data_IF_577816726960
#
_entry.id   IF_577816726960
#
_cell.length_a   1.000
_cell.length_b   1.000
_cell.length_c   1.000
_cell.angle_alpha   90.00
_cell.angle_beta   90.00
_cell.angle_gamma   90.00
#
_symmetry.space_group_name_H-M   'P 1'
#
loop_
_entity.id
_entity.type
_entity.pdbx_description
1 polymer ?
#
# COMPACT_ATOMS: atom_id res chain seq x y z
N UNK A 1 9.09 -5.32 7.14
CA UNK A 1 7.45 -5.43 7.04
C UNK A 1 6.96 -6.76 6.22
N UNK A 2 7.50 -8.60 6.52
CA UNK A 2 6.92 -9.24 6.44
C UNK A 2 5.57 -9.32 6.14
N UNK A 3 4.43 -9.14 7.08
CA UNK A 3 3.49 -9.09 7.19
C UNK A 3 2.73 -8.85 5.55
N UNK A 4 3.14 -7.49 5.32
CA UNK A 4 2.69 -6.67 3.68
C UNK A 4 3.60 -7.44 2.35
N UNK A 5 4.26 -7.82 3.02
CA UNK A 5 5.21 -8.59 1.90
C UNK A 5 4.60 -10.23 1.54
N UNK A 6 3.41 -10.67 2.62
CA UNK A 6 2.80 -11.73 2.40
C UNK A 6 1.32 -11.63 2.03
N UNK A 7 0.84 -10.34 1.32
CA UNK A 7 -0.65 -10.17 1.09
C UNK A 7 -0.47 -10.42 -0.34
N UNK A 8 -1.45 -10.38 -0.66
CA UNK A 8 -2.24 -10.11 -1.80
C UNK A 8 -1.83 -8.63 -2.33
N UNK A 9 -1.39 -8.41 -3.77
CA UNK A 9 -1.73 -6.91 -4.49
C UNK A 9 -2.77 -6.30 -4.41
N UNK A 10 -2.86 -5.49 -4.02
CA UNK A 10 -4.21 -4.78 -3.62
C UNK A 10 -5.17 -4.22 -5.05
N UNK A 11 -4.20 -4.37 -6.40
CA UNK A 11 -4.66 -3.96 -7.65
C UNK A 11 -5.16 -5.21 -8.46
N UNK A 12 -4.13 -6.48 -8.24
CA UNK A 12 -4.41 -7.49 -8.78
C UNK A 12 -4.30 -8.76 -8.35
N UNK A 13 -4.16 -8.62 -6.97
CA UNK A 13 -4.64 -10.22 -6.09
C UNK A 13 -3.03 -10.98 -6.79
N UNK A 14 -1.93 -10.66 -7.43
CA UNK A 14 -0.75 -11.46 -7.78
C UNK A 14 -0.13 -11.03 -6.49
N UNK A 15 0.77 -12.38 -5.72
CA UNK A 15 1.95 -11.97 -4.50
C UNK A 15 2.58 -10.64 -4.54
N UNK A 16 2.71 -9.36 -3.42
CA UNK A 16 3.33 -8.89 -3.41
C UNK A 16 5.04 -8.91 -3.19
N UNK A 17 5.37 -7.94 -4.07
CA UNK A 17 6.89 -8.19 -3.89
C UNK A 17 7.73 -7.29 -2.86
N UNK A 18 7.10 -5.96 -2.61
CA UNK A 18 8.05 -5.09 -1.49
C UNK A 18 6.52 -4.33 -0.95
N UNK A 19 6.85 -3.74 0.30
CA UNK A 19 5.32 -2.74 0.83
C UNK A 19 5.61 -1.28 -0.16
N UNK A 20 5.08 -0.94 -0.71
CA UNK A 20 4.33 0.02 -0.65
C UNK A 20 4.44 1.04 -0.03
N UNK A 21 4.65 2.35 0.54
CA UNK A 21 4.35 3.44 1.66
C UNK A 21 3.48 4.53 0.50
N UNK A 22 2.62 5.05 1.01
CA UNK A 22 1.66 5.85 0.66
C UNK A 22 2.54 7.72 -0.09
N UNK A 23 2.25 7.75 -0.81
CA UNK A 23 3.29 9.38 -1.15
C UNK A 23 2.27 9.91 -1.65
N UNK A 24 2.80 11.27 -1.52
CA UNK A 24 2.18 12.74 -1.98
C UNK A 24 1.01 12.75 -0.79
N UNK A 25 0.55 12.44 0.52
CA UNK A 25 -0.20 12.91 1.17
C UNK A 25 -0.02 13.73 2.28
N UNK A 26 1.37 14.15 2.39
CA UNK A 26 1.29 15.14 2.63
C UNK A 26 2.15 14.61 4.65
N UNK A 27 1.97 13.39 5.10
CA UNK A 27 2.37 12.57 6.09
C UNK A 27 3.54 12.35 6.14
N UNK A 28 4.38 11.93 4.82
CA UNK A 28 6.15 12.27 4.58
C UNK A 28 6.99 13.94 4.30
N UNK A 29 7.61 14.48 5.60
CA UNK A 29 8.44 15.17 4.89
C UNK A 29 9.35 15.27 4.44
N UNK A 30 10.47 15.65 3.43
CA UNK A 30 11.56 15.54 3.29
C UNK A 30 12.36 15.37 3.92
N UNK A 31 12.77 13.89 3.68
CA UNK A 31 13.80 13.13 4.67
C UNK A 31 12.90 12.18 5.98
N UNK A 32 11.70 12.10 5.96
CA UNK A 32 11.28 11.61 6.93
C UNK A 32 10.72 10.33 6.17
N UNK A 33 10.93 9.19 6.74
CA UNK A 33 9.86 8.05 6.46
C UNK A 33 8.30 7.85 6.74
N UNK A 34 7.53 7.53 5.81
CA UNK A 34 6.10 7.40 6.05
C UNK A 34 5.98 6.40 7.15
N UNK A 35 5.35 5.97 8.33
CA UNK A 35 5.02 5.33 9.19
C UNK A 35 4.91 4.06 8.54
N UNK A 36 5.37 2.58 9.60
CA UNK A 36 5.35 1.23 8.77
C UNK A 36 4.26 1.08 8.46
N UNK A 37 2.68 1.47 9.53
CA UNK A 37 1.52 1.09 9.34
C UNK A 37 0.90 2.04 8.09
N UNK A 38 1.59 2.61 7.21
CA UNK A 38 1.16 3.59 5.67
C UNK A 38 1.79 2.92 4.79
N UNK A 39 1.57 1.42 4.79
CA UNK A 39 1.89 0.36 3.29
C UNK A 39 0.95 -0.13 3.04
N UNK A 40 0.92 -0.19 1.94
CA UNK A 40 -0.21 -1.34 1.16
C UNK A 40 0.66 -2.30 0.07
N UNK A 41 0.04 -3.59 -0.27
CA UNK A 41 0.83 -4.27 -0.75
C UNK A 41 0.62 -4.34 -2.10
N UNK A 42 1.41 -4.23 -2.88
CA UNK A 42 1.58 -3.93 -4.39
C UNK A 42 2.56 -5.07 -5.18
N UNK A 43 2.78 -5.71 -6.17
CA UNK A 43 3.09 -6.28 -6.87
C UNK A 43 4.33 -5.64 -7.70
N UNK A 44 5.53 -5.85 -7.78
CA UNK A 44 6.70 -5.17 -8.78
C UNK A 44 6.02 -3.96 -10.01
N UNK A 45 5.12 -4.86 -11.06
CA UNK A 45 4.11 -4.25 -12.20
C UNK A 45 3.57 -3.25 -11.25
N UNK A 46 2.56 -3.07 -10.58
CA UNK A 46 2.15 -2.07 -10.37
C UNK A 46 2.34 -1.04 -9.18
N UNK A 47 3.65 -1.45 -8.46
CA UNK A 47 4.23 -0.52 -7.82
C UNK A 47 5.09 0.34 -8.79
N UNK A 48 5.71 0.00 -9.52
CA UNK A 48 6.03 0.87 -10.89
C UNK A 48 4.82 1.54 -11.27
N UNK A 49 4.40 1.25 -11.79
CA UNK A 49 2.79 1.83 -12.58
C UNK A 49 2.16 3.14 -12.14
N UNK A 50 2.33 3.23 -10.51
CA UNK A 50 1.91 3.82 -9.36
C UNK A 50 2.51 5.12 -9.70
N UNK A 51 4.24 4.61 -9.12
CA UNK A 51 5.10 5.52 -9.06
C UNK A 51 5.75 6.24 -10.41
N UNK A 52 5.27 5.73 -11.51
CA UNK A 52 5.21 6.86 -12.73
C UNK A 52 4.43 7.12 -13.39
N UNK A 53 2.47 6.62 -12.77
CA UNK A 53 1.80 7.74 -13.38
C UNK A 53 0.66 7.67 -11.68
N UNK A 54 0.96 8.20 -10.91
CA UNK A 54 0.04 8.17 -9.73
C UNK A 54 -1.75 8.73 -10.19
N UNK A 55 -1.89 9.45 -10.96
CA UNK A 55 -3.26 9.87 -11.41
C UNK A 55 -3.73 9.02 -12.05
N UNK A 56 -3.13 8.01 -13.24
CA UNK A 56 -4.08 7.26 -14.16
C UNK A 56 -4.38 6.36 -13.40
N UNK A 57 -2.79 5.79 -13.07
CA UNK A 57 -2.72 4.70 -11.71
C UNK A 57 -4.33 4.75 -10.85
N UNK A 58 -4.46 5.84 -9.69
CA UNK A 58 -5.47 5.81 -8.82
C UNK A 58 -6.70 5.96 -9.81
N UNK A 59 -7.06 6.99 -10.98
CA UNK A 59 -8.10 6.15 -10.97
C UNK A 59 -8.60 5.04 -11.99
N UNK A 60 -7.55 3.88 -12.07
CA UNK A 60 -8.06 2.63 -12.54
C UNK A 60 -8.34 1.84 -11.34
N UNK A 61 -7.69 1.92 -10.52
CA UNK A 61 -7.20 0.78 -9.51
C UNK A 61 -7.79 1.37 -8.19
N UNK A 62 -8.62 2.89 -7.71
CA UNK A 62 -8.99 3.33 -6.43
C UNK A 62 -7.81 3.72 -6.09
N UNK A 63 -8.07 4.84 -4.86
CA UNK A 63 -7.03 5.98 -4.40
C UNK A 63 -5.83 4.94 -3.51
N UNK A 64 -4.77 5.63 -3.17
CA UNK A 64 -3.94 5.02 -2.11
C UNK A 64 -4.58 5.05 -1.03
N UNK A 65 -5.28 5.67 -0.76
CA UNK A 65 -5.68 5.97 0.69
C UNK A 65 -7.46 4.64 0.79
N UNK A 66 -7.88 4.69 -0.38
CA UNK A 66 -8.86 3.58 -0.22
C UNK A 66 -8.36 2.18 -0.36
N UNK A 67 -7.36 1.84 -0.78
CA UNK A 67 -6.66 0.77 -1.02
C UNK A 67 -5.70 0.20 0.60
N UNK A 68 -5.12 1.27 1.43
CA UNK A 68 -5.04 1.39 2.86
C UNK A 68 -6.02 1.26 3.90
N UNK A 69 -7.23 1.56 3.24
CA UNK A 69 -7.91 1.56 4.54
C UNK A 69 -8.85 0.58 4.63
N UNK A 70 -8.94 -0.34 3.21
CA UNK A 70 -9.13 -1.68 3.24
C UNK A 70 -8.29 -2.63 3.71
N UNK A 71 -7.07 -2.21 3.15
CA UNK A 71 -5.91 -3.08 3.50
C UNK A 71 -6.02 -3.29 5.26
N UNK A 72 -5.69 -1.89 5.98
CA UNK A 72 -5.83 -2.42 7.51
C UNK A 72 -6.49 -2.78 8.45
N UNK A 73 -8.20 -2.66 7.65
CA UNK A 73 -9.59 -3.12 7.80
C UNK A 73 -9.17 -5.06 8.17
N UNK A 74 -8.81 -4.79 7.05
CA UNK A 74 -8.56 -6.93 6.76
C UNK A 74 -7.41 -7.16 7.59
N UNK A 75 -6.42 -6.39 8.04
CA UNK A 75 -5.21 -6.54 8.98
C UNK A 75 -5.63 -6.92 10.20
N UNK A 76 -6.96 -5.50 10.65
CA UNK A 76 -7.15 -5.49 12.17
C UNK A 76 -8.24 -6.93 12.19
N UNK A 77 -9.02 -7.31 11.31
CA UNK A 77 -9.77 -8.28 11.31
C UNK A 77 -9.45 -9.68 11.60
N UNK A 78 -8.28 -9.52 10.83
CA UNK A 78 -7.18 -10.69 11.26
C UNK A 78 -6.62 -11.10 12.80
N UNK A 79 -6.68 -9.51 13.45
CA UNK A 79 -5.92 -9.73 14.63
C UNK A 79 -4.33 -9.32 14.46
N UNK A 80 -3.79 -8.87 13.59
CA UNK A 80 -2.23 -8.35 13.41
C UNK A 80 -1.87 -7.25 14.25
N UNK A 81 -2.92 -6.46 14.89
CA UNK A 81 -2.76 -5.58 15.55
C UNK A 81 -3.47 -5.98 16.63
N UNK A 82 -3.48 -7.32 17.48
CA UNK A 82 -4.03 -7.50 18.97
C UNK A 82 -2.83 -7.82 20.00
N UNK A 83 -2.72 -6.82 20.63
CA UNK A 83 -2.28 -6.78 21.94
C UNK A 83 -1.01 -7.24 21.82
#
# INVERSE_FOLDING_TARGET
>A
MHWVKSRPCCACGKQADDPHHLINLGNAGMGTKAHDIETIPLCRIHHNQLHHDLTAWQLRYGTQLQLWHQFVRYSFGMGVFGY
#
